data_IF_114751874138
#
_entry.id   IF_114751874138
#
_cell.length_a   1.000
_cell.length_b   1.000
_cell.length_c   1.000
_cell.angle_alpha   90.00
_cell.angle_beta   90.00
_cell.angle_gamma   90.00
#
_symmetry.space_group_name_H-M   'P 1'
#
loop_
_entity.id
_entity.type
_entity.pdbx_description
1 polymer ?
#
# COMPACT_ATOMS: atom_id res chain seq x y z
N UNK A 1 15.35 -12.64 -18.00
CA UNK A 1 15.20 -12.85 -16.30
C UNK A 1 16.21 -14.04 -16.71
N UNK A 2 16.93 -14.05 -15.31
CA UNK A 2 17.83 -14.97 -15.26
C UNK A 2 16.91 -16.18 -14.28
N UNK A 3 16.78 -17.26 -14.39
CA UNK A 3 16.52 -18.23 -13.15
C UNK A 3 16.43 -18.30 -12.16
N UNK A 4 17.79 -17.97 -11.44
CA UNK A 4 18.11 -17.13 -10.30
C UNK A 4 16.98 -16.17 -9.76
N UNK A 5 16.87 -15.50 -10.66
CA UNK A 5 15.65 -13.82 -9.89
C UNK A 5 14.29 -14.57 -9.66
N UNK A 6 13.91 -15.42 -11.02
CA UNK A 6 12.63 -15.92 -11.19
C UNK A 6 12.11 -17.01 -9.70
N UNK A 7 13.40 -17.76 -9.45
CA UNK A 7 13.78 -18.30 -7.73
C UNK A 7 13.42 -17.10 -6.58
N UNK A 8 14.33 -16.17 -6.76
CA UNK A 8 13.85 -14.96 -5.63
C UNK A 8 12.17 -14.62 -5.49
N UNK A 9 11.49 -14.23 -6.74
CA UNK A 9 10.40 -13.71 -6.82
C UNK A 9 9.09 -14.47 -6.10
N UNK A 10 9.30 -16.07 -6.79
CA UNK A 10 8.46 -17.01 -6.22
C UNK A 10 7.40 -16.69 -4.79
N UNK A 11 8.69 -17.18 -3.97
CA UNK A 11 8.37 -16.48 -2.38
C UNK A 11 7.60 -15.42 -2.49
N UNK A 12 8.11 -14.40 -2.66
CA UNK A 12 7.17 -13.08 -2.48
C UNK A 12 6.00 -13.04 -3.16
N UNK A 13 5.88 -13.86 -4.50
CA UNK A 13 4.40 -14.13 -5.54
C UNK A 13 2.96 -14.44 -4.24
N UNK A 14 3.68 -15.59 -3.71
CA UNK A 14 2.87 -16.36 -2.83
C UNK A 14 2.20 -15.58 -1.43
N UNK A 15 3.41 -15.11 -1.14
CA UNK A 15 3.14 -14.06 0.02
C UNK A 15 2.30 -12.59 -0.48
N UNK A 16 3.06 -12.41 -1.38
CA UNK A 16 1.50 -11.37 -2.23
C UNK A 16 0.32 -11.47 -2.20
N UNK A 17 -0.22 -12.92 -2.64
CA UNK A 17 -1.42 -13.76 -3.05
C UNK A 17 -2.09 -14.09 -1.82
N UNK A 18 -1.23 -14.67 -0.98
CA UNK A 18 -1.87 -14.79 0.85
C UNK A 18 -2.25 -13.15 1.15
N UNK A 19 -1.65 -12.24 1.24
CA UNK A 19 -1.69 -10.93 1.96
C UNK A 19 -3.12 -10.48 1.06
N UNK A 20 -3.20 -10.45 0.05
CA UNK A 20 -4.35 -10.26 -0.59
C UNK A 20 -5.32 -10.83 -0.96
N UNK A 21 -5.39 -12.28 -0.68
CA UNK A 21 -6.67 -12.69 -0.84
C UNK A 21 -7.55 -12.39 0.94
N UNK A 22 -6.55 -12.87 1.63
CA UNK A 22 -7.07 -11.97 3.16
C UNK A 22 -7.94 -10.90 3.54
N UNK A 23 -7.03 -9.86 2.98
CA UNK A 23 -7.20 -8.29 2.62
C UNK A 23 -8.85 -7.80 1.97
N UNK A 24 -8.90 -8.92 1.08
CA UNK A 24 -10.49 -8.78 -0.02
C UNK A 24 -11.84 -9.55 1.42
N UNK A 25 -11.27 -10.65 1.92
CA UNK A 25 -12.26 -11.09 3.01
C UNK A 25 -12.66 -10.58 4.37
N UNK A 26 -11.02 -10.22 4.78
CA UNK A 26 -11.67 -9.52 6.05
C UNK A 26 -12.42 -8.54 6.06
N UNK A 27 -13.08 -7.53 5.47
CA UNK A 27 -14.30 -6.98 5.86
C UNK A 27 -15.60 -7.12 5.95
N UNK A 28 -15.35 -8.09 4.70
CA UNK A 28 -17.45 -8.93 4.96
C UNK A 28 -17.26 -9.74 6.12
N UNK A 29 -15.93 -10.82 6.07
CA UNK A 29 -16.31 -11.53 7.29
C UNK A 29 -16.09 -10.87 8.58
N UNK A 30 -15.83 -9.82 9.11
CA UNK A 30 -16.00 -9.20 10.02
C UNK A 30 -17.77 -8.69 10.32
N UNK A 31 -17.76 -7.70 8.91
CA UNK A 31 -19.70 -7.49 8.78
C UNK A 31 -20.63 -8.79 9.29
N UNK A 32 -19.92 -10.08 8.46
CA UNK A 32 -20.90 -11.39 8.95
C UNK A 32 -21.06 -11.37 10.35
N UNK A 33 -19.81 -11.29 11.22
CA UNK A 33 -19.62 -11.20 12.75
C UNK A 33 -20.42 -10.65 13.79
N UNK A 34 -21.11 -9.43 12.70
CA UNK A 34 -22.41 -8.61 12.74
C UNK A 34 -20.92 -7.26 14.11
N UNK A 35 -20.64 -7.18 13.10
CA UNK A 35 -19.39 -6.28 13.82
C UNK A 35 -19.37 -4.64 13.64
N UNK A 36 -19.61 -3.58 14.62
CA UNK A 36 -19.93 -2.37 14.01
C UNK A 36 -19.11 -1.69 12.60
N UNK A 37 -19.51 -1.23 11.88
CA UNK A 37 -18.58 -1.10 10.58
C UNK A 37 -17.82 0.18 10.95
N UNK A 38 -17.94 0.98 11.81
CA UNK A 38 -16.85 1.71 12.73
C UNK A 38 -15.88 0.92 12.89
N UNK A 39 -16.12 0.15 14.18
CA UNK A 39 -15.15 -0.76 14.48
C UNK A 39 -14.27 -1.68 13.28
N UNK A 40 -15.22 -2.37 12.26
CA UNK A 40 -14.35 -2.98 11.42
C UNK A 40 -13.41 -1.91 10.94
N UNK A 41 -13.35 -0.70 10.46
CA UNK A 41 -12.34 0.31 9.86
C UNK A 41 -11.52 0.57 10.92
N UNK A 42 -11.51 0.42 11.93
CA UNK A 42 -10.59 0.58 12.77
C UNK A 42 -9.45 -0.68 13.48
N UNK A 43 -10.35 -2.22 13.27
CA UNK A 43 -9.63 -3.14 13.27
C UNK A 43 -9.07 -3.42 11.96
N UNK A 44 -9.28 -2.95 10.89
CA UNK A 44 -8.43 -2.85 9.67
C UNK A 44 -6.74 -2.27 9.60
N UNK A 45 -7.50 -0.91 10.27
CA UNK A 45 -6.14 0.01 10.27
C UNK A 45 -5.23 -0.19 11.52
N UNK A 46 -5.55 -1.45 12.19
CA UNK A 46 -4.10 -2.30 13.55
C UNK A 46 -3.00 -2.17 12.21
N UNK A 47 -3.44 -3.41 11.48
CA UNK A 47 -2.72 -4.40 10.43
C UNK A 47 -1.05 -2.71 9.91
N UNK A 48 -1.85 -1.81 9.23
CA UNK A 48 -0.54 -0.66 8.70
C UNK A 48 -0.01 -0.16 9.96
N UNK A 49 -1.03 -0.05 10.73
CA UNK A 49 0.09 0.45 12.04
C UNK A 49 1.23 -0.61 12.83
N UNK A 50 0.92 -1.45 12.77
CA UNK A 50 1.64 -2.25 13.44
C UNK A 50 3.30 -2.65 12.30
N UNK A 51 2.79 -2.72 11.09
CA UNK A 51 3.73 -2.81 10.07
C UNK A 51 4.41 -1.31 9.57
N UNK A 52 3.78 -0.36 10.19
CA UNK A 52 4.36 0.86 10.08
C UNK A 52 5.74 1.06 11.42
N UNK A 53 5.03 0.74 12.42
CA UNK A 53 5.94 0.61 13.60
C UNK A 53 7.03 -0.37 14.19
N UNK A 54 6.79 -1.58 12.97
CA UNK A 54 8.00 -2.70 12.59
C UNK A 54 8.80 -2.64 11.46
N UNK A 55 8.83 -1.18 10.66
CA UNK A 55 9.85 -1.37 9.59
C UNK A 55 11.39 -0.63 10.26
N UNK A 56 11.02 -0.02 11.14
CA UNK A 56 12.20 1.00 11.75
C UNK A 56 13.30 0.21 12.33
N UNK A 57 12.66 -1.06 13.70
CA UNK A 57 13.52 -1.90 14.47
C UNK A 57 13.96 -2.70 13.44
N UNK A 58 13.15 -4.02 12.91
CA UNK A 58 13.25 -4.73 11.88
C UNK A 58 14.75 -4.19 10.75
N UNK A 59 14.20 -3.29 10.32
CA UNK A 59 14.95 -2.79 9.19
C UNK A 59 16.74 -2.40 9.87
N UNK A 60 16.91 -1.93 10.89
CA UNK A 60 18.35 -1.63 11.77
C UNK A 60 18.78 -2.84 12.23
N UNK A 61 17.91 -3.95 12.55
CA UNK A 61 18.44 -5.12 12.99
C UNK A 61 18.31 -6.82 11.85
N UNK A 62 18.51 -5.90 10.63
CA UNK A 62 18.65 -6.51 9.36
C UNK A 62 20.61 -7.21 9.22
N UNK A 63 19.92 -8.75 9.31
CA UNK A 63 21.65 -8.78 9.30
C UNK A 63 21.82 -9.95 7.99
N UNK A 64 22.77 -10.29 6.93
CA UNK A 64 22.56 -10.78 5.67
C UNK A 64 22.61 -12.57 5.92
N UNK A 65 23.57 -12.62 6.99
CA UNK A 65 23.39 -14.05 7.54
C UNK A 65 22.30 -14.81 8.10
N UNK A 66 21.45 -14.09 9.10
CA UNK A 66 20.21 -14.35 9.70
C UNK A 66 19.08 -14.07 8.67
N UNK A 67 19.18 -12.96 7.75
CA UNK A 67 18.11 -12.27 6.90
C UNK A 67 17.34 -13.83 6.40
N UNK A 68 17.35 -15.12 5.92
CA UNK A 68 16.66 -16.14 5.49
C UNK A 68 16.09 -16.73 6.84
N UNK A 69 16.11 -16.96 8.00
CA UNK A 69 15.77 -17.36 8.64
C UNK A 69 14.55 -16.39 9.47
N UNK A 70 14.95 -14.77 9.34
CA UNK A 70 14.32 -13.81 10.04
C UNK A 70 12.96 -13.65 8.80
N UNK A 71 13.25 -13.41 7.76
CA UNK A 71 11.81 -13.58 6.27
C UNK A 71 11.45 -14.35 6.68
N UNK A 72 11.81 -15.80 6.94
CA UNK A 72 10.76 -17.62 6.39
C UNK A 72 9.96 -17.12 8.82
N UNK A 73 10.69 -16.47 9.78
CA UNK A 73 10.00 -16.53 10.89
C UNK A 73 8.85 -15.46 10.47
N UNK A 74 8.96 -14.42 9.52
CA UNK A 74 7.59 -13.04 9.15
C UNK A 74 6.66 -13.93 8.56
N UNK A 75 7.43 -15.09 7.94
CA UNK A 75 5.98 -15.98 6.98
C UNK A 75 5.34 -16.71 7.50
N UNK A 76 6.35 -17.31 8.48
CA UNK A 76 5.35 -18.25 9.00
C UNK A 76 4.46 -18.07 10.11
N UNK A 77 5.05 -16.39 10.82
CA UNK A 77 4.01 -15.73 11.57
C UNK A 77 2.84 -14.91 10.93
N UNK A 78 2.92 -14.92 9.62
CA UNK A 78 1.55 -14.60 8.69
C UNK A 78 1.18 -15.69 8.17
N UNK A 79 1.57 -16.75 7.77
CA UNK A 79 0.54 -18.41 8.04
C UNK A 79 0.05 -18.65 9.09
N UNK A 80 0.53 -18.18 10.51
CA UNK A 80 -0.30 -18.76 11.70
C UNK A 80 -1.28 -17.99 11.84
N UNK A 81 -1.12 -16.51 11.41
CA UNK A 81 -2.23 -15.39 12.07
C UNK A 81 -3.34 -15.80 10.74
N UNK A 82 -3.01 -15.92 9.72
CA UNK A 82 -4.17 -16.26 8.72
C UNK A 82 -4.82 -17.96 9.10
N UNK A 83 -4.19 -18.41 9.83
CA UNK A 83 -4.62 -19.38 10.20
C UNK A 83 -6.17 -19.31 11.28
N UNK A 84 -5.45 -18.26 12.30
CA UNK A 84 -6.31 -18.07 13.39
C UNK A 84 -6.90 -17.11 12.85
N UNK A 85 -7.55 -16.16 11.93
CA UNK A 85 -8.55 -15.45 11.54
C UNK A 85 -9.83 -16.41 11.55
N UNK A 86 -9.56 -18.01 11.33
CA UNK A 86 -10.28 -18.90 10.72
C UNK A 86 -11.23 -19.27 12.17
N UNK A 87 -10.64 -19.01 13.64
CA UNK A 87 -10.83 -19.01 14.62
C UNK A 87 -11.16 -17.47 15.58
N UNK A 88 -11.34 -16.86 15.02
CA UNK A 88 -11.20 -15.48 15.32
C UNK A 88 -12.99 -15.10 15.47
N UNK A 89 -13.41 -15.48 16.80
CA UNK A 89 -14.99 -15.18 17.17
C UNK A 89 -15.25 -13.89 17.92
N UNK A 90 -14.65 -13.04 18.14
CA UNK A 90 -14.62 -11.80 18.87
C UNK A 90 -13.39 -10.14 18.26
N UNK A 91 -14.13 -9.50 18.76
CA UNK A 91 -13.07 -8.15 18.00
C UNK A 91 -11.93 -8.04 18.32
N UNK A 92 -11.72 -8.05 19.83
CA UNK A 92 -10.76 -8.55 20.60
C UNK A 92 -9.54 -9.71 20.03
N UNK A 93 -9.80 -10.63 19.78
CA UNK A 93 -9.16 -12.01 19.31
C UNK A 93 -8.65 -11.19 17.64
N UNK A 94 -9.64 -10.77 17.14
CA UNK A 94 -9.13 -10.17 15.81
C UNK A 94 -8.68 -9.12 15.85
N UNK A 95 -8.35 -8.20 16.64
CA UNK A 95 -7.62 -7.32 16.92
C UNK A 95 -5.72 -7.54 17.23
N UNK A 96 -5.86 -8.83 17.70
CA UNK A 96 -4.53 -9.23 18.17
C UNK A 96 -3.80 -10.01 17.49
N UNK A 97 -4.67 -10.90 16.48
CA UNK A 97 -3.96 -11.76 15.34
C UNK A 97 -3.66 -10.67 14.18
N UNK A 98 -4.31 -9.75 14.11
CA UNK A 98 -4.23 -8.38 13.40
C UNK A 98 -3.08 -7.30 13.56
N UNK A 99 -2.91 -7.46 14.53
CA UNK A 99 -1.47 -6.42 15.12
C UNK A 99 -0.85 -7.71 14.77
N UNK A 100 -0.12 -8.58 14.74
CA UNK A 100 0.56 -9.63 15.12
C UNK A 100 0.75 -9.76 13.15
N UNK A 101 0.05 -9.82 12.32
CA UNK A 101 -0.23 -9.84 11.18
C UNK A 101 0.35 -8.29 10.22
N UNK A 102 0.02 -7.69 10.88
CA UNK A 102 0.51 -6.09 10.48
C UNK A 102 2.11 -6.36 11.11
N UNK A 103 2.31 -6.34 12.12
CA UNK A 103 3.68 -6.31 12.31
C UNK A 103 4.75 -7.45 11.58
N UNK A 104 4.28 -8.63 11.00
CA UNK A 104 5.30 -10.04 10.49
C UNK A 104 5.28 -9.07 8.92
N UNK A 105 4.25 -8.49 8.13
CA UNK A 105 3.27 -7.86 7.36
C UNK A 105 5.02 -6.91 6.55
N UNK A 106 4.72 -5.96 8.20
CA UNK A 106 5.85 -4.35 7.92
C UNK A 106 7.15 -5.43 8.01
N UNK A 107 7.68 -6.24 8.62
CA UNK A 107 8.90 -6.85 8.83
C UNK A 107 9.17 -7.44 7.85
N UNK A 108 8.57 -8.61 6.93
CA UNK A 108 8.69 -9.32 5.91
C UNK A 108 9.30 -8.12 4.47
N UNK A 109 7.98 -7.65 4.21
CA UNK A 109 8.29 -6.39 2.95
C UNK A 109 9.69 -5.63 3.44
N UNK A 110 9.85 -5.12 4.41
CA UNK A 110 10.88 -4.75 4.88
C UNK A 110 12.50 -5.63 4.40
N UNK A 111 12.41 -6.40 5.08
CA UNK A 111 13.35 -7.45 5.15
C UNK A 111 13.87 -8.02 3.79
N UNK A 112 12.30 -8.73 3.20
CA UNK A 112 12.85 -9.49 1.66
C UNK A 112 12.95 -8.32 0.63
N UNK A 113 13.12 -7.13 0.74
CA UNK A 113 13.56 -6.23 0.07
C UNK A 113 15.14 -6.64 0.24
N UNK A 114 15.78 -6.21 1.26
CA UNK A 114 16.82 -6.08 1.45
C UNK A 114 17.77 -7.68 1.03
N UNK A 115 17.00 -8.62 1.49
CA UNK A 115 17.55 -9.90 1.28
C UNK A 115 17.69 -10.13 -0.24
N UNK A 116 16.30 -9.84 -0.92
CA UNK A 116 16.56 -9.72 -2.57
C UNK A 116 17.70 -9.40 -3.26
N UNK A 117 17.44 -7.42 -3.31
CA UNK A 117 18.79 -7.18 -3.13
C UNK A 117 20.33 -7.70 -3.36
N UNK A 118 20.27 -8.23 -2.09
CA UNK A 118 21.56 -8.81 -1.79
C UNK A 118 21.76 -10.46 -1.97
N UNK A 119 20.81 -10.78 -3.01
CA UNK A 119 20.75 -12.13 -3.55
C UNK A 119 20.67 -12.26 -4.60
N UNK A 120 21.11 -10.98 -5.32
CA UNK A 120 21.39 -10.25 -6.95
C UNK A 120 22.40 -10.73 -7.18
N UNK A 121 22.93 -11.32 -8.14
CA UNK A 121 24.20 -11.82 -9.33
C UNK A 121 24.86 -10.78 -9.47
N UNK A 122 26.16 -10.25 -9.03
CA UNK A 122 27.26 -8.93 -9.14
C UNK A 122 27.05 -8.40 -10.84
N UNK A 123 26.35 -8.94 -11.22
CA UNK A 123 26.42 -8.45 -12.79
C UNK A 123 24.70 -8.75 -13.15
N UNK A 124 23.99 -8.40 -12.43
CA UNK A 124 22.49 -8.17 -12.93
C UNK A 124 22.56 -6.71 -12.66
N UNK A 125 21.47 -6.56 -13.41
CA UNK A 125 21.18 -5.11 -13.82
C UNK A 125 20.16 -4.57 -12.59
N UNK A 126 20.17 -4.37 -11.65
CA UNK A 126 19.71 -3.70 -10.09
C UNK A 126 17.96 -3.29 -10.59
N UNK A 127 18.19 -2.38 -11.64
CA UNK A 127 17.07 -1.38 -11.57
C UNK A 127 15.98 -2.38 -12.70
N UNK A 128 16.77 -3.27 -13.78
CA UNK A 128 15.50 -4.11 -14.04
C UNK A 128 14.91 -5.75 -13.12
N UNK A 129 15.67 -5.95 -11.85
CA UNK A 129 15.53 -6.64 -11.38
C UNK A 129 14.38 -5.63 -10.61
N UNK A 130 14.85 -4.70 -9.51
CA UNK A 130 13.79 -4.01 -9.10
C UNK A 130 12.37 -4.13 -9.81
N UNK A 131 12.26 -3.77 -11.26
CA UNK A 131 10.79 -4.13 -12.29
C UNK A 131 10.57 -5.24 -11.82
N UNK A 132 11.01 -6.35 -11.46
CA UNK A 132 10.22 -7.76 -11.63
C UNK A 132 10.36 -7.60 -10.05
N UNK A 133 10.73 -6.90 -9.24
CA UNK A 133 10.20 -7.39 -7.87
C UNK A 133 8.77 -6.55 -7.84
N UNK A 134 8.88 -5.07 -7.94
CA UNK A 134 7.48 -4.70 -7.85
C UNK A 134 6.34 -5.23 -8.87
N UNK A 135 6.77 -5.59 -9.96
CA UNK A 135 5.79 -6.36 -10.85
C UNK A 135 5.48 -7.89 -10.35
N UNK A 136 6.12 -8.53 -9.67
CA UNK A 136 5.47 -9.61 -9.01
C UNK A 136 4.89 -9.18 -7.89
N UNK A 137 4.97 -8.19 -7.08
CA UNK A 137 3.95 -7.95 -5.93
C UNK A 137 2.53 -7.55 -6.54
N UNK A 138 2.64 -6.81 -7.54
CA UNK A 138 1.67 -6.31 -8.49
C UNK A 138 0.91 -7.46 -9.34
N UNK A 139 1.64 -8.41 -9.52
CA UNK A 139 0.50 -9.63 -9.82
C UNK A 139 0.23 -10.67 -8.53
N UNK A 140 1.03 -10.62 -7.36
CA UNK A 140 0.75 -11.27 -6.54
C UNK A 140 -0.70 -10.42 -6.15
N UNK A 141 -0.73 -9.40 -6.06
CA UNK A 141 -2.16 -8.25 -5.53
C UNK A 141 -2.93 -8.61 -6.19
N UNK A 142 -3.19 -9.00 -7.66
CA UNK A 142 -4.41 -9.51 -8.76
C UNK A 142 -5.00 -10.18 -8.28
N UNK A 143 -3.85 -11.39 -8.31
CA UNK A 143 -4.56 -12.98 -7.81
C UNK A 143 -4.82 -12.92 -6.89
N UNK A 144 -4.26 -12.44 -5.56
CA UNK A 144 -4.92 -12.24 -4.51
C UNK A 144 -5.97 -12.40 -3.98
N UNK A 145 -6.17 -11.19 -4.78
CA UNK A 145 -7.96 -10.10 -4.48
C UNK A 145 -8.96 -11.31 -5.54
N UNK A 146 -8.26 -11.87 -6.57
CA UNK A 146 -9.12 -13.03 -7.29
C UNK A 146 -9.67 -14.31 -6.59
N UNK A 147 -9.02 -14.63 -6.02
CA UNK A 147 -8.68 -16.07 -5.20
C UNK A 147 -9.27 -15.80 -4.24
N UNK A 148 -8.97 -14.83 -3.56
CA UNK A 148 -9.60 -14.20 -2.08
C UNK A 148 -11.25 -14.51 -2.23
N UNK A 149 -11.89 -14.05 -2.88
CA UNK A 149 -13.20 -13.61 -3.57
C UNK A 149 -13.57 -15.21 -3.68
N UNK A 150 -13.29 -15.53 -5.11
CA UNK A 150 -13.29 -17.12 -5.38
C UNK A 150 -13.32 -18.01 -4.45
N UNK A 151 -12.25 -18.10 -3.96
CA UNK A 151 -12.57 -18.97 -2.75
C UNK A 151 -13.66 -18.93 -1.40
N UNK A 152 -13.49 -17.64 -0.89
CA UNK A 152 -14.59 -17.55 0.05
C UNK A 152 -15.90 -17.49 -0.23
N UNK A 153 -16.37 -17.32 -1.89
CA UNK A 153 -17.42 -17.90 -2.08
C UNK A 153 -18.07 -18.79 -2.55
N UNK A 154 -17.20 -19.81 -2.49
CA UNK A 154 -17.21 -21.29 -2.89
C UNK A 154 -16.89 -22.24 -2.01
N UNK A 155 -16.38 -21.36 -0.45
CA UNK A 155 -15.51 -22.62 0.57
C UNK A 155 -15.67 -21.93 2.17
N UNK A 156 -16.26 -20.20 1.74
CA UNK A 156 -16.30 -19.93 2.98
C UNK A 156 -15.01 -19.25 3.48
N UNK A 157 -15.02 -17.94 3.65
CA UNK A 157 -14.54 -17.38 4.36
C UNK A 157 -12.93 -17.71 5.34
N UNK A 158 -13.63 -19.27 6.30
CA UNK A 158 -12.07 -19.96 6.99
C UNK A 158 -11.57 -20.59 5.57
N UNK A 159 -12.05 -21.24 4.67
CA UNK A 159 -11.03 -21.75 3.29
C UNK A 159 -10.16 -20.45 2.80
N UNK A 160 -10.67 -19.45 2.40
CA UNK A 160 -10.08 -18.52 2.20
C UNK A 160 -7.98 -18.07 3.35
N UNK A 161 -8.58 -18.19 4.72
CA UNK A 161 -7.98 -17.81 5.35
C UNK A 161 -6.62 -19.21 5.59
N UNK A 162 -7.02 -20.32 5.63
CA UNK A 162 -6.54 -21.99 5.41
C UNK A 162 -5.59 -21.37 4.20
N UNK A 163 -6.22 -21.08 2.89
CA UNK A 163 -5.23 -21.09 2.17
C UNK A 163 -4.34 -20.01 2.12
N UNK A 164 -4.62 -19.07 2.76
CA UNK A 164 -3.28 -18.41 3.09
C UNK A 164 -2.07 -18.48 4.04
N UNK A 165 -2.60 -19.70 5.10
CA UNK A 165 -2.00 -20.39 5.88
C UNK A 165 -0.86 -21.36 4.66
N UNK A 166 -1.73 -21.94 4.00
CA UNK A 166 -1.12 -23.04 3.16
C UNK A 166 -0.13 -22.00 2.22
N UNK A 167 -0.51 -21.13 1.41
CA UNK A 167 0.63 -20.16 0.82
C UNK A 167 1.85 -19.85 1.74
N UNK A 168 1.80 -19.20 2.72
CA UNK A 168 2.59 -18.64 3.41
C UNK A 168 4.17 -19.78 3.76
N UNK A 169 3.18 -21.24 3.95
CA UNK A 169 4.42 -22.54 4.33
C UNK A 169 5.12 -22.92 3.04
N UNK A 170 4.29 -22.55 1.66
CA UNK A 170 4.65 -22.79 0.37
C UNK A 170 5.68 -21.83 0.26
N UNK A 171 5.83 -20.42 0.47
CA UNK A 171 6.60 -19.50 0.74
C UNK A 171 7.73 -19.92 1.34
N UNK A 172 7.76 -20.38 2.22
CA UNK A 172 8.91 -21.00 3.14
C UNK A 172 9.70 -21.56 2.29
N UNK A 173 8.22 -22.99 2.06
CA UNK A 173 9.04 -24.15 1.38
C UNK A 173 10.24 -23.46 0.63
N UNK A 174 9.62 -22.66 -0.79
CA UNK A 174 9.92 -22.31 -2.10
C UNK A 174 11.62 -21.48 -1.25
N UNK A 175 11.01 -20.45 -0.10
CA UNK A 175 12.87 -19.83 0.23
C UNK A 175 13.98 -20.48 0.42
N UNK A 176 13.46 -22.23 1.04
CA UNK A 176 14.59 -23.36 1.64
C UNK A 176 15.03 -23.69 0.38
N UNK A 177 14.03 -24.37 -0.45
CA UNK A 177 14.20 -25.34 -1.94
C UNK A 177 15.05 -24.62 -2.61
N UNK A 178 14.95 -22.89 -2.98
CA UNK A 178 15.65 -22.18 -4.00
C UNK A 178 16.86 -22.25 -3.22
N UNK A 179 18.26 -23.13 -2.90
CA UNK A 179 19.30 -22.83 -2.27
C UNK A 179 20.08 -21.42 -3.10
N UNK A 180 19.73 -19.88 -2.48
CA UNK A 180 20.08 -19.10 -3.04
C UNK A 180 21.15 -18.25 -2.48
N UNK A 181 22.47 -18.31 -3.03
CA UNK A 181 23.63 -17.63 -2.57
C UNK A 181 23.36 -15.92 -2.28
N UNK A 182 23.38 -15.90 -0.69
CA UNK A 182 24.04 -14.27 -0.58
C UNK A 182 25.10 -13.91 -0.84
N UNK A 183 25.32 -13.41 -2.17
CA UNK A 183 26.18 -12.16 -2.26
C UNK A 183 26.56 -11.19 -1.65
N UNK A 184 27.18 -11.39 -0.71
CA UNK A 184 27.38 -10.23 0.35
C UNK A 184 28.47 -8.90 -0.45
N UNK A 185 27.72 -8.06 -1.56
CA UNK A 185 28.53 -7.61 -2.22
C UNK A 185 28.73 -6.71 -0.41
N UNK A 186 30.18 -6.54 -0.39
CA UNK A 186 30.76 -5.33 0.34
C UNK A 186 30.44 -4.11 -0.55
N UNK A 187 28.96 -3.55 -0.15
CA UNK A 187 28.12 -2.37 -0.01
C UNK A 187 29.01 -1.60 1.36
N UNK A 188 29.85 -1.25 0.94
CA UNK A 188 30.69 -0.45 1.73
C UNK A 188 29.20 0.20 2.24
N UNK A 189 28.86 0.31 3.98
CA UNK A 189 27.76 0.94 4.50
C UNK A 189 28.06 2.96 3.99
N UNK A 190 27.10 2.48 3.30
CA UNK A 190 26.54 4.35 2.99
C UNK A 190 27.00 4.78 4.35
N UNK A 191 27.91 5.09 4.59
CA UNK A 191 28.21 5.59 6.24
C UNK A 191 26.75 6.94 5.91
N UNK A 192 26.03 6.23 6.85
CA UNK A 192 24.75 7.50 7.21
C UNK A 192 25.75 8.47 7.59
N UNK A 193 25.90 9.52 6.52
CA UNK A 193 27.16 10.78 6.91
C UNK A 193 25.87 11.75 7.57
N UNK A 194 25.59 11.56 9.02
CA UNK A 194 25.18 12.19 9.54
C UNK A 194 23.90 11.56 10.33
N UNK A 195 24.15 11.76 11.97
CA UNK A 195 22.13 11.40 12.99
C UNK A 195 21.59 12.39 12.54
N UNK A 196 20.55 11.64 11.49
CA UNK A 196 19.54 12.65 11.36
C UNK A 196 18.30 13.65 12.52
N UNK A 197 19.00 14.57 12.86
CA UNK A 197 18.53 15.15 13.74
C UNK A 197 17.04 15.62 13.93
N UNK A 198 16.25 14.69 14.84
CA UNK A 198 14.43 14.87 14.63
C UNK A 198 14.04 16.51 14.06
N UNK A 199 14.86 17.55 14.55
CA UNK A 199 14.83 18.77 14.02
C UNK A 199 14.95 19.49 12.82
N UNK A 200 15.64 19.01 11.93
CA UNK A 200 15.90 18.85 10.70
C UNK A 200 15.39 18.30 9.95
N UNK A 201 14.36 17.19 10.21
CA UNK A 201 13.44 16.17 9.89
C UNK A 201 12.31 16.84 9.58
N UNK A 202 11.86 17.22 10.89
CA UNK A 202 10.61 18.72 11.11
C UNK A 202 10.92 19.67 10.43
N UNK A 203 12.12 19.49 9.95
CA UNK A 203 11.80 21.52 9.14
C UNK A 203 11.78 21.14 7.68
N UNK A 204 11.76 19.71 7.44
CA UNK A 204 11.68 18.94 6.20
C UNK A 204 10.69 19.24 5.36
N UNK A 205 9.48 18.57 6.43
CA UNK A 205 8.29 18.56 6.78
C UNK A 205 7.63 20.03 6.03
N UNK A 206 8.24 20.92 6.63
CA UNK A 206 7.65 22.82 6.06
C UNK A 206 7.95 23.03 4.83
N UNK A 207 9.37 21.94 4.19
CA UNK A 207 9.57 22.62 2.80
C UNK A 207 8.27 22.39 2.05
N UNK A 208 7.90 23.64 1.03
CA UNK A 208 6.56 23.61 0.52
C UNK A 208 6.49 22.55 -0.77
N UNK A 209 7.86 22.48 -1.25
CA UNK A 209 7.59 21.69 -2.15
C UNK A 209 7.30 20.14 -2.41
N UNK A 210 8.14 19.48 -0.70
CA UNK A 210 7.92 18.64 -0.50
C UNK A 210 6.35 18.33 0.54
N UNK A 211 5.81 19.23 1.10
CA UNK A 211 4.78 19.17 1.90
C UNK A 211 4.01 18.71 0.85
N UNK A 212 3.97 19.67 -0.53
CA UNK A 212 2.76 19.48 -1.75
C UNK A 212 3.03 17.80 -1.93
N UNK A 213 4.09 16.97 -2.31
CA UNK A 213 4.32 15.71 -2.88
C UNK A 213 3.20 15.14 -1.36
N UNK A 214 4.25 15.37 -0.43
CA UNK A 214 3.59 14.07 0.96
C UNK A 214 2.47 14.25 0.97
N UNK A 215 1.57 14.99 0.93
CA UNK A 215 0.25 16.04 0.78
C UNK A 215 -0.88 14.92 -0.16
N UNK A 216 -0.09 14.90 -1.81
CA UNK A 216 -0.80 13.92 -2.75
C UNK A 216 -0.58 12.62 -2.16
N UNK A 217 0.45 12.14 -1.88
CA UNK A 217 1.14 10.99 -1.31
C UNK A 217 -0.33 10.33 -0.12
N UNK A 218 0.00 11.44 0.74
CA UNK A 218 -1.11 10.89 1.94
C UNK A 218 -2.98 10.43 1.58
N UNK A 219 -3.20 11.79 0.52
CA UNK A 219 -4.59 11.52 0.40
C UNK A 219 -5.01 10.56 -0.93
N UNK A 220 -4.23 10.58 -1.64
CA UNK A 220 -4.48 9.20 -2.95
C UNK A 220 -4.06 8.22 -2.11
N UNK A 221 -3.47 7.68 -0.43
CA UNK A 221 -3.89 6.67 -0.37
C UNK A 221 -4.93 6.90 0.82
N UNK A 222 -5.34 7.42 0.97
CA UNK A 222 -6.81 7.46 2.05
C UNK A 222 -7.76 7.03 1.40
N UNK A 223 -7.84 7.82 -0.29
CA UNK A 223 -8.77 7.48 -0.90
C UNK A 223 -8.89 6.10 -1.37
N UNK A 224 -7.75 5.68 -1.25
CA UNK A 224 -7.55 4.04 -2.31
C UNK A 224 -7.79 3.44 -1.55
N UNK A 225 -7.45 3.45 0.25
CA UNK A 225 -7.71 2.76 0.89
C UNK A 225 -9.46 2.85 1.68
N UNK A 226 -9.94 3.75 1.74
CA UNK A 226 -11.14 3.81 1.70
C UNK A 226 -11.87 2.80 0.68
N UNK A 227 -11.95 3.11 -0.63
CA UNK A 227 -12.54 2.28 -1.84
C UNK A 227 -11.96 0.80 -1.61
N UNK A 228 -10.97 0.62 -1.09
CA UNK A 228 -10.47 -0.78 -1.37
C UNK A 228 -11.30 -1.37 -0.27
N UNK A 229 -10.97 -1.07 1.05
CA UNK A 229 -12.11 -1.70 1.74
C UNK A 229 -13.34 -1.83 2.03
N UNK A 230 -14.08 -0.84 1.33
CA UNK A 230 -15.12 -0.74 1.01
C UNK A 230 -16.24 -0.89 -0.01
N UNK A 231 -15.34 -1.37 -1.12
CA UNK A 231 -15.98 -2.15 -1.94
C UNK A 231 -16.74 -3.67 -1.87
N UNK A 232 -15.89 -3.88 -0.78
CA UNK A 232 -16.22 -5.32 -0.33
C UNK A 232 -17.05 -5.32 0.37
N UNK A 233 -18.01 -4.60 1.68
CA UNK A 233 -18.88 -4.09 1.66
C UNK A 233 -20.32 -3.78 1.11
N UNK A 234 -19.98 -2.22 -0.05
CA UNK A 234 -20.94 -1.99 -0.46
C UNK A 234 -21.25 -3.31 -1.99
N UNK A 235 -20.10 -3.84 -2.27
CA UNK A 235 -20.71 -4.77 -3.19
C UNK A 235 -21.53 -5.77 -2.72
N UNK A 236 -21.59 -6.52 -1.72
CA UNK A 236 -22.28 -7.25 -0.88
C UNK A 236 -23.42 -6.68 -0.48
N UNK A 237 -24.05 -5.75 0.05
CA UNK A 237 -25.08 -5.04 -0.34
C UNK A 237 -26.20 -4.41 -0.89
N UNK A 238 -25.56 -4.81 -2.55
CA UNK A 238 -26.13 -4.34 -3.57
C UNK A 238 -26.05 -5.91 -4.51
N UNK A 239 -25.91 -6.96 -3.62
CA UNK A 239 -26.17 -8.04 -4.05
C UNK A 239 -25.33 -8.73 -5.14
N UNK A 240 -23.67 -8.51 -4.89
CA UNK A 240 -22.47 -9.06 -5.93
C UNK A 240 -22.20 -10.52 -4.97
N UNK A 241 -21.66 -11.02 -5.46
CA UNK A 241 -20.92 -12.16 -4.91
C UNK A 241 -19.74 -11.83 -4.66
N UNK A 242 -19.06 -12.39 -3.23
CA UNK A 242 -17.47 -12.14 -3.24
C UNK A 242 -16.44 -12.87 -4.62
N UNK A 243 -16.52 -13.38 -5.34
CA UNK A 243 -16.10 -13.82 -6.77
C UNK A 243 -16.15 -12.27 -7.01
N UNK A 244 -17.25 -11.71 -7.22
CA UNK A 244 -17.30 -10.59 -8.23
C UNK A 244 -17.06 -9.50 -7.83
N UNK A 245 -16.92 -9.06 -6.31
CA UNK A 245 -15.97 -8.16 -5.33
C UNK A 245 -14.44 -8.95 -5.74
N UNK A 246 -14.12 -9.88 -6.17
CA UNK A 246 -12.99 -9.91 -5.92
C UNK A 246 -11.79 -9.69 -7.27
N UNK A 247 -12.92 -10.08 -8.07
CA UNK A 247 -12.98 -9.64 -9.17
C UNK A 247 -12.54 -7.97 -10.29
N UNK A 248 -13.42 -6.80 -9.09
CA UNK A 248 -13.48 -5.47 -9.07
C UNK A 248 -12.01 -5.51 -8.36
N UNK A 249 -11.43 -5.99 -7.49
CA UNK A 249 -10.89 -5.54 -6.71
C UNK A 249 -8.83 -6.04 -7.63
N UNK A 250 -9.17 -7.17 -8.21
CA UNK A 250 -8.52 -7.69 -8.74
C UNK A 250 -7.80 -6.88 -10.04
N UNK A 251 -8.82 -6.71 -11.28
CA UNK A 251 -8.89 -5.41 -12.21
C UNK A 251 -8.51 -4.22 -11.71
N UNK A 252 -8.16 -3.62 -10.61
CA UNK A 252 -8.15 -2.29 -10.32
C UNK A 252 -6.66 -2.90 -9.85
N UNK A 253 -6.33 -3.41 -9.79
CA UNK A 253 -4.53 -3.62 -8.81
C UNK A 253 -3.66 -3.78 -10.09
N UNK A 254 -4.35 -5.22 -11.15
CA UNK A 254 -4.00 -5.33 -12.61
C UNK A 254 -4.00 -4.51 -13.14
N UNK A 255 -4.92 -3.01 -13.55
CA UNK A 255 -5.11 -2.03 -14.16
C UNK A 255 -3.80 -1.42 -13.62
N UNK A 256 -3.72 -0.66 -12.58
CA UNK A 256 -2.90 0.10 -11.81
C UNK A 256 -1.55 -0.46 -11.79
N UNK A 257 -1.14 -1.77 -11.85
CA UNK A 257 0.48 -2.76 -12.22
C UNK A 257 0.96 -2.05 -13.63
N UNK A 258 -0.19 -2.65 -15.16
CA UNK A 258 -0.28 -2.89 -16.23
C UNK A 258 0.27 -1.04 -16.74
N UNK A 259 0.06 -0.29 -15.74
CA UNK A 259 -0.15 1.26 -16.38
C UNK A 259 0.89 1.95 -15.98
N UNK A 260 1.44 1.33 -14.65
CA UNK A 260 2.35 2.10 -14.08
C UNK A 260 3.53 2.36 -14.96
N UNK A 261 4.28 1.38 -16.05
CA UNK A 261 5.55 1.91 -17.03
C UNK A 261 4.80 2.78 -17.89
N UNK A 262 3.53 2.77 -17.90
CA UNK A 262 3.16 3.66 -19.22
C UNK A 262 2.85 4.95 -19.25
N UNK A 263 2.40 5.11 -17.42
CA UNK A 263 2.87 6.61 -16.67
C UNK A 263 3.71 7.81 -17.45
N UNK A 264 4.94 6.95 -17.60
CA UNK A 264 5.93 7.46 -17.41
C UNK A 264 5.37 8.53 -18.47
N UNK A 265 5.07 7.90 -20.30
CA UNK A 265 5.35 8.78 -21.35
C UNK A 265 3.88 9.76 -21.36
N UNK A 266 3.37 9.66 -20.63
CA UNK A 266 1.85 10.71 -19.74
C UNK A 266 2.54 11.68 -19.01
N UNK A 267 3.35 11.52 -18.16
CA UNK A 267 3.83 12.24 -17.11
C UNK A 267 5.16 13.23 -17.59
N UNK A 268 5.44 12.78 -19.16
CA UNK A 268 6.56 13.23 -19.91
C UNK A 268 5.59 14.61 -20.79
N UNK A 269 4.45 13.95 -21.16
CA UNK A 269 3.88 14.75 -22.04
C UNK A 269 3.07 15.96 -21.41
N UNK A 270 2.39 15.76 -20.39
CA UNK A 270 1.08 16.32 -19.88
C UNK A 270 2.12 17.53 -18.31
N UNK A 271 3.08 16.97 -18.28
CA UNK A 271 3.69 17.68 -16.64
C UNK A 271 3.52 16.54 -15.57
N UNK A 272 4.38 16.26 -14.66
CA UNK A 272 3.78 15.78 -12.89
C UNK A 272 3.16 16.89 -12.45
N UNK A 273 2.92 18.16 -12.29
CA UNK A 273 2.57 19.17 -11.40
C UNK A 273 0.86 19.22 -11.59
N UNK A 274 0.26 19.48 -12.62
CA UNK A 274 -0.61 18.67 -13.78
C UNK A 274 -1.29 17.76 -12.96
N UNK A 275 -0.70 16.49 -13.01
CA UNK A 275 -1.07 15.29 -13.22
C UNK A 275 -1.36 15.12 -11.67
N UNK A 276 -0.63 15.93 -10.61
CA UNK A 276 -0.45 15.24 -9.13
C UNK A 276 -1.59 16.04 -8.48
N UNK A 277 -1.78 17.44 -8.82
CA UNK A 277 -2.97 18.51 -8.07
C UNK A 277 -4.44 17.89 -8.79
N UNK A 278 -4.65 17.56 -10.24
CA UNK A 278 -5.99 17.15 -10.80
C UNK A 278 -6.40 15.51 -10.82
N UNK A 279 -4.95 15.06 -10.70
CA UNK A 279 -5.34 13.55 -10.65
C UNK A 279 -5.97 12.94 -9.33
N UNK A 280 -5.67 13.11 -8.40
CA UNK A 280 -6.71 12.86 -7.23
C UNK A 280 -7.72 13.98 -6.98
N UNK A 281 -8.19 14.88 -7.06
CA UNK A 281 -9.84 14.99 -7.31
C UNK A 281 -10.59 14.17 -8.73
N UNK A 282 -9.85 13.85 -9.45
CA UNK A 282 -10.26 13.35 -10.51
C UNK A 282 -10.56 11.89 -10.11
N UNK A 283 -9.82 10.90 -9.61
CA UNK A 283 -9.85 9.56 -9.10
C UNK A 283 -10.95 9.92 -7.87
N UNK A 284 -11.03 10.94 -6.93
CA UNK A 284 -12.41 10.88 -5.89
C UNK A 284 -13.49 11.31 -6.72
N UNK A 285 -13.83 11.73 -8.07
CA UNK A 285 -14.74 12.16 -8.70
C UNK A 285 -15.32 10.52 -9.26
N UNK A 286 -14.69 9.76 -9.57
CA UNK A 286 -14.34 8.81 -10.43
C UNK A 286 -15.23 7.49 -9.53
N UNK A 287 -14.94 7.64 -7.76
CA UNK A 287 -15.01 6.68 -7.31
C UNK A 287 -16.60 7.68 -6.77
N UNK A 288 -17.00 8.74 -6.30
CA UNK A 288 -18.24 8.76 -6.22
C UNK A 288 -19.14 8.32 -7.11
N UNK A 289 -18.89 7.68 -8.38
CA UNK A 289 -19.78 7.55 -9.27
C UNK A 289 -20.42 5.90 -8.38
N UNK A 290 -19.55 5.19 -8.24
CA UNK A 290 -19.63 3.59 -7.08
C UNK A 290 -21.06 3.71 -6.95
N UNK A 291 -21.81 4.78 -5.96
CA UNK A 291 -22.90 4.49 -5.64
C UNK A 291 -23.81 4.24 -6.08
N UNK A 292 -23.65 4.69 -7.78
CA UNK A 292 -24.86 5.24 -8.60
C UNK A 292 -25.49 3.59 -9.70
N UNK A 293 -24.26 2.84 -9.24
CA UNK A 293 -24.24 1.29 -9.91
C UNK A 293 -24.28 0.41 -9.16
N UNK A 294 -25.42 -0.48 -9.18
CA UNK A 294 -25.57 -1.65 -8.35
C UNK A 294 -25.63 -2.68 -8.99
N UNK A 295 -24.80 -2.84 -10.04
CA UNK A 295 -24.57 -4.44 -10.89
C UNK A 295 -23.09 -4.58 -10.70
N UNK A 296 -22.92 -5.60 -10.88
CA UNK A 296 -20.95 -6.17 -11.02
C UNK A 296 -20.78 -5.11 -12.70
N UNK A 297 -21.12 -5.53 -13.48
CA UNK A 297 -20.94 -4.93 -14.87
C UNK A 297 -20.73 -3.72 -14.90
N UNK A 298 -21.35 -2.98 -14.22
CA UNK A 298 -21.13 -1.31 -14.37
C UNK A 298 -20.19 -0.64 -13.21
N UNK A 299 -19.91 -1.09 -12.00
CA UNK A 299 -18.84 -1.13 -11.06
C UNK A 299 -17.36 -1.62 -11.64
N UNK A 300 -17.19 -2.46 -12.46
CA UNK A 300 -15.95 -2.76 -12.88
C UNK A 300 -15.56 -1.57 -13.28
N UNK A 301 -15.94 -1.22 -14.61
CA UNK A 301 -15.26 0.01 -15.37
C UNK A 301 -14.85 1.14 -14.52
N UNK A 302 -15.71 1.02 -13.25
CA UNK A 302 -15.17 2.15 -12.47
C UNK A 302 -14.21 2.29 -11.90
N UNK A 303 -13.94 0.39 -11.11
CA UNK A 303 -12.67 0.26 -10.40
C UNK A 303 -11.69 0.48 -11.89
N UNK A 304 -11.67 -0.04 -12.80
CA UNK A 304 -10.71 -0.27 -13.59
C UNK A 304 -10.22 1.38 -14.07
N UNK A 305 -11.20 2.11 -13.96
CA UNK A 305 -10.76 3.86 -14.70
C UNK A 305 -10.17 4.70 -13.77
N UNK A 306 -10.61 4.08 -12.36
CA UNK A 306 -9.77 4.39 -10.84
C UNK A 306 -8.46 3.71 -10.80
N UNK A 307 -8.37 2.75 -11.22
CA UNK A 307 -6.60 1.91 -11.08
C UNK A 307 -5.85 2.61 -12.13
N UNK A 308 -6.32 2.62 -13.62
CA UNK A 308 -5.58 3.28 -14.74
C UNK A 308 -4.65 4.57 -13.71
N UNK A 309 -6.26 5.66 -13.25
CA UNK A 309 -5.43 7.26 -13.31
C UNK A 309 -4.60 7.01 -12.18
N UNK A 310 -4.69 6.10 -10.92
CA UNK A 310 -4.34 6.00 -9.58
C UNK A 310 -2.42 6.10 -10.30
N UNK A 311 -2.62 4.92 -11.37
CA UNK A 311 -1.15 4.66 -11.45
C UNK A 311 -0.37 5.68 -12.15
N UNK A 312 -0.95 6.69 -12.77
CA UNK A 312 -0.62 7.90 -13.47
C UNK A 312 -0.12 8.85 -12.58
N UNK A 313 -1.38 8.95 -11.51
CA UNK A 313 -0.75 10.19 -10.02
C UNK A 313 0.43 9.55 -9.51
N UNK A 314 0.78 7.95 -9.22
CA UNK A 314 1.65 7.44 -8.52
C UNK A 314 2.63 8.10 -9.07
N UNK A 315 2.78 8.12 -10.09
CA UNK A 315 3.80 8.19 -11.24
C UNK A 315 4.23 9.71 -11.09
N UNK A 316 3.53 9.90 -11.48
CA UNK A 316 3.62 11.70 -11.65
C UNK A 316 4.02 12.45 -10.25
N UNK A 317 3.40 12.20 -8.94
CA UNK A 317 3.83 12.07 -7.67
C UNK A 317 5.12 12.10 -7.27
N UNK A 318 6.07 10.91 -7.75
CA UNK A 318 7.21 10.21 -7.59
C UNK A 318 7.89 11.03 -8.34
N UNK A 319 7.80 11.56 -9.47
CA UNK A 319 8.80 12.37 -10.27
C UNK A 319 8.99 13.86 -10.20
N UNK A 320 7.63 14.66 -9.31
CA UNK A 320 7.51 15.76 -8.08
C UNK A 320 8.47 15.60 -7.44
N UNK A 321 8.76 14.37 -6.48
CA UNK A 321 9.51 14.17 -5.46
C UNK A 321 11.23 13.85 -5.44
N UNK A 322 11.47 13.21 -6.94
CA UNK A 322 12.66 13.82 -7.22
C UNK A 322 12.99 15.17 -7.88
N UNK A 323 11.94 15.72 -9.00
CA UNK A 323 12.32 16.81 -9.72
C UNK A 323 12.01 18.68 -8.99
N UNK A 324 11.17 18.22 -8.32
CA UNK A 324 11.15 19.67 -7.32
C UNK A 324 11.43 19.74 -6.20
N UNK A 325 11.60 18.75 -5.47
CA UNK A 325 12.62 19.00 -3.68
C UNK A 325 13.69 19.25 -4.25
N UNK A 326 14.39 20.24 -3.66
CA UNK A 326 15.94 21.06 -3.88
C UNK A 326 16.66 19.67 -2.93
N UNK A 327 17.65 18.80 -3.89
CA UNK A 327 18.77 18.23 -2.50
C UNK A 327 19.54 19.12 -1.84
N UNK A 328 19.49 20.37 -2.10
CA UNK A 328 20.31 21.15 -1.03
C UNK A 328 19.75 21.57 0.16
N UNK A 329 18.36 21.41 -0.14
CA UNK A 329 17.17 21.57 1.21
C UNK A 329 17.09 20.67 1.99
N UNK A 330 16.55 19.23 1.52
CA UNK A 330 16.08 18.06 1.80
C UNK A 330 16.96 17.19 1.32
N UNK A 331 17.56 16.06 1.85
CA UNK A 331 18.33 14.80 1.74
C UNK A 331 17.04 14.40 1.02
N UNK A 332 17.62 13.18 -0.19
CA UNK A 332 16.95 12.46 -0.70
C UNK A 332 16.28 11.10 0.12
N UNK A 333 16.96 11.01 0.85
CA UNK A 333 16.79 9.64 1.89
C UNK A 333 15.85 9.90 2.59
N UNK A 334 15.81 11.27 3.28
CA UNK A 334 14.52 11.99 4.43
C UNK A 334 13.58 12.42 3.46
N UNK A 335 13.28 13.06 2.25
CA UNK A 335 12.16 13.39 1.01
C UNK A 335 11.66 11.76 1.33
N UNK A 336 12.47 10.62 0.61
CA UNK A 336 11.61 9.57 0.28
C UNK A 336 10.55 8.94 1.70
N UNK A 337 11.55 9.10 2.87
CA UNK A 337 11.18 8.46 4.22
C UNK A 337 9.64 8.97 4.30
N UNK A 338 9.72 10.75 4.27
CA UNK A 338 8.96 11.07 4.71
C UNK A 338 7.27 10.83 3.93
N UNK A 339 7.83 11.00 2.41
CA UNK A 339 6.51 10.67 1.34
C UNK A 339 6.22 8.92 1.61
N UNK A 340 6.94 8.13 1.69
CA UNK A 340 6.36 6.45 2.57
C UNK A 340 5.89 6.81 3.45
N UNK A 341 6.53 7.60 4.63
CA UNK A 341 5.03 7.29 5.85
C UNK A 341 3.78 8.28 5.34
N UNK A 342 4.19 9.09 4.57
CA UNK A 342 2.76 10.22 4.53
C UNK A 342 1.65 8.81 3.98
N UNK A 343 2.32 8.16 3.13
CA UNK A 343 1.45 7.05 2.25
C UNK A 343 0.74 5.86 3.24
N UNK A 344 1.87 5.26 3.80
CA UNK A 344 1.40 4.73 5.29
C UNK A 344 0.68 5.19 6.19
N UNK A 345 0.32 6.30 6.18
CA UNK A 345 -0.70 7.22 7.57
C UNK A 345 -1.85 7.61 6.71
N UNK A 346 -1.40 7.68 5.29
CA UNK A 346 -3.14 7.06 4.45
C UNK A 346 -3.79 5.45 4.52
N UNK A 347 -2.76 4.91 3.94
CA UNK A 347 -3.29 3.70 4.24
C UNK A 347 -3.69 3.16 6.13
N UNK A 348 -3.60 4.16 7.08
CA UNK A 348 -4.24 3.79 8.50
C UNK A 348 -5.16 4.71 8.30
N UNK A 349 -5.86 6.03 7.86
CA UNK A 349 -6.41 6.78 8.02
C UNK A 349 -7.19 6.51 7.88
N UNK A 350 -7.54 6.06 6.16
CA UNK A 350 -8.43 5.38 4.84
C UNK A 350 -9.91 5.11 5.84
N UNK A 351 -9.25 2.97 5.85
CA UNK A 351 -10.26 2.79 7.02
C UNK A 351 -10.59 2.93 8.19
N UNK A 352 -10.24 3.92 8.60
CA UNK A 352 -10.68 4.34 10.08
C UNK A 352 -12.41 5.71 9.91
N UNK A 353 -11.08 6.72 9.14
CA UNK A 353 -12.20 7.12 8.66
C UNK A 353 -12.99 6.71 7.98
N UNK A 354 -13.26 6.09 6.67
CA UNK A 354 -14.35 5.56 5.77
C UNK A 354 -15.36 4.31 6.86
N UNK A 355 -14.42 4.07 7.95
CA UNK A 355 -15.56 3.62 9.15
C UNK A 355 -16.18 4.16 9.52
N UNK A 356 -15.95 5.44 10.44
CA UNK A 356 -16.79 6.24 10.85
C UNK A 356 -18.00 7.09 9.86
N UNK A 357 -17.55 7.18 8.59
CA UNK A 357 -18.64 7.48 7.80
C UNK A 357 -19.90 6.80 7.36
N UNK A 358 -19.00 5.28 6.94
CA UNK A 358 -19.95 4.05 6.77
C UNK A 358 -21.25 4.01 8.20
N UNK A 359 -20.55 3.92 9.66
CA UNK A 359 -21.09 4.20 10.75
C UNK A 359 -22.78 4.69 10.87
N UNK A 360 -22.52 6.35 10.44
CA UNK A 360 -23.21 7.36 10.27
C UNK A 360 -23.93 7.71 9.35
N UNK A 361 -23.58 7.25 8.04
CA UNK A 361 -24.46 7.85 6.56
C UNK A 361 -24.64 6.25 5.60
N UNK A 362 -24.57 5.13 6.14
CA UNK A 362 -24.22 3.89 5.28
C UNK A 362 -23.00 3.92 4.12
N UNK A 363 -22.65 2.85 4.39
CA UNK A 363 -21.73 2.28 3.24
C UNK A 363 -21.26 2.77 1.72
N UNK A 364 -22.56 2.98 1.00
CA UNK A 364 -22.49 3.87 0.08
C UNK A 364 -21.56 5.08 -0.16
N UNK A 365 -22.10 6.14 1.03
CA UNK A 365 -21.80 7.33 1.23
C UNK A 365 -19.95 7.23 1.71
N UNK A 366 -19.51 6.28 1.71
CA UNK A 366 -17.90 6.71 2.30
C UNK A 366 -17.03 6.76 0.30
N UNK A 367 -17.67 6.29 -0.67
CA UNK A 367 -17.72 6.68 -1.81
C UNK A 367 -17.98 8.11 -2.03
N UNK A 368 -18.84 8.47 -1.87
CA UNK A 368 -19.58 10.26 -1.78
C UNK A 368 -18.56 11.38 -0.81
N UNK A 369 -18.81 11.13 0.37
CA UNK A 369 -18.34 12.00 1.51
C UNK A 369 -17.09 11.20 1.76
N UNK A 370 -16.24 10.55 1.72
CA UNK A 370 -15.01 10.29 1.78
C UNK A 370 -14.21 10.32 0.99
N UNK A 371 -14.70 10.53 -0.63
CA UNK A 371 -13.69 10.82 -1.73
C UNK A 371 -13.83 12.59 -1.75
N UNK A 372 -15.16 13.05 -1.66
CA UNK A 372 -14.96 14.79 -1.90
C UNK A 372 -14.96 15.18 -0.79
N UNK A 373 -14.50 14.44 0.36
CA UNK A 373 -14.02 14.89 2.16
C UNK A 373 -12.49 15.15 1.56
N UNK A 374 -12.10 14.11 1.50
CA UNK A 374 -10.53 13.95 0.99
C UNK A 374 -10.16 14.76 0.05
N UNK A 375 -10.53 15.16 -0.89
CA UNK A 375 -10.85 16.02 -1.85
C UNK A 375 -10.58 17.70 -1.60
N UNK A 376 -11.42 17.94 -0.49
CA UNK A 376 -11.49 19.14 0.01
C UNK A 376 -10.46 19.44 0.77
N UNK A 377 -10.49 18.67 1.34
CA UNK A 377 -9.11 18.49 2.79
C UNK A 377 -7.84 18.86 2.30
N UNK A 378 -7.29 17.54 1.05
CA UNK A 378 -6.54 17.82 -0.35
C UNK A 378 -6.06 19.07 -0.67
N UNK A 379 -7.07 20.25 -0.94
CA UNK A 379 -7.40 21.20 -1.49
C UNK A 379 -6.96 22.54 -0.09
N UNK A 380 -7.70 22.50 0.85
CA UNK A 380 -7.37 23.56 1.99
C UNK A 380 -5.62 22.59 2.41
N UNK A 381 -5.22 21.54 2.55
CA UNK A 381 -3.86 22.09 2.90
C UNK A 381 -2.88 22.49 1.80
N UNK A 382 -3.16 22.09 0.52
CA UNK A 382 -2.08 22.50 -0.52
C UNK A 382 -2.42 24.25 -0.34
N UNK A 383 -3.41 24.75 0.04
CA UNK A 383 -3.88 26.52 -0.01
C UNK A 383 -2.73 26.48 1.17
N UNK A 384 -2.43 25.60 2.45
CA UNK A 384 -2.32 26.25 3.51
C UNK A 384 -0.50 26.42 2.74
N UNK A 385 -0.09 25.04 2.47
CA UNK A 385 1.24 25.37 1.97
C UNK A 385 1.31 26.35 1.29
N UNK A 386 0.80 26.85 -0.08
CA UNK A 386 0.65 27.97 -0.41
C UNK A 386 1.23 29.08 0.16
N UNK A 387 0.23 29.45 0.95
CA UNK A 387 0.08 30.77 2.23
C UNK A 387 1.34 30.63 2.91
N UNK A 388 2.10 29.93 3.44
CA UNK A 388 2.80 29.40 4.45
C UNK A 388 4.36 30.16 3.51
N UNK A 389 4.69 29.71 1.95
CA UNK A 389 5.52 30.06 1.13
C UNK A 389 5.47 31.51 1.10
N UNK A 390 4.57 32.11 0.50
CA UNK A 390 4.02 33.52 0.53
C UNK A 390 4.66 34.31 2.06
N UNK A 391 4.35 33.70 2.99
CA UNK A 391 4.37 34.59 4.06
C UNK A 391 6.02 34.61 4.39
N UNK A 392 7.08 33.52 4.16
CA UNK A 392 8.61 33.07 4.13
C UNK A 392 8.96 34.24 3.12
N UNK A 393 8.29 34.34 1.75
CA UNK A 393 9.39 35.45 0.79
C UNK A 393 8.99 36.83 1.04
N UNK A 394 8.13 37.27 1.95
CA UNK A 394 7.60 38.37 2.48
C UNK A 394 8.34 39.36 3.26
N UNK A 395 8.79 38.16 4.54
CA UNK A 395 9.53 37.93 5.77
C UNK A 395 11.14 38.63 5.46
N UNK A 396 11.09 37.42 4.21
CA UNK A 396 12.92 37.62 3.29
C UNK A 396 13.33 38.41 2.46
N UNK A 397 12.75 40.16 2.91
CA UNK A 397 12.78 40.93 1.65
C UNK A 397 14.59 40.87 1.02
N UNK A 398 14.84 40.44 -0.15
CA UNK A 398 16.26 40.27 -1.07
C UNK A 398 16.66 41.57 -0.77
N UNK A 399 17.52 41.85 0.53
CA UNK A 399 18.80 42.18 1.00
C UNK A 399 19.97 41.77 0.53
N UNK A 400 20.55 43.06 -0.92
CA UNK A 400 21.91 43.29 -0.98
C UNK A 400 22.57 42.64 -1.31
#
# INVERSE_FOLDING_TARGET
MRLSTVKLLMPMIAVSIQANSATTVIPPYLDHMQIPVALIGTLISLGPVLALLSRLPVGMAYNHQRARLVVSAAMIAMGLTNYLYSFATSPMMFAVIQGINGFAYGALTTLYMAFYVDSLAPDENRNHAMGYYVGSLAMGYSTGNFFGGLVADHWGYAATFQLGALLSLLAVGLLWLFHMPIHAVNVRAVKSTGKLSWGESLKALFEPELATVVIVALFLNVVHQMGSVFISLYGLSVGMTLTQVGIVRAAYAGCNAVTRPISGHVVNRLGHKGLSYFGLPLQSLILTLVPLFTTFGTVLPVYVCSGLLRAIVIVANAVGLVQDVPESRVRRGLASAVYNAAGDLGNILGPSIGGLIAQATGVASVFVIGSLGSTALFFVFVLLVRRLKQTETEIVPSGA
#
